data_IF_844129503315
#
_entry.id   IF_844129503315
#
_cell.length_a   1.000
_cell.length_b   1.000
_cell.length_c   1.000
_cell.angle_alpha   90.00
_cell.angle_beta   90.00
_cell.angle_gamma   90.00
#
_symmetry.space_group_name_H-M   'P 1'
#
loop_
_entity.id
_entity.type
_entity.pdbx_description
1 polymer ?
#
# COMPACT_ATOMS: atom_id res chain seq x y z
N UNK A 1 -21.60 -20.36 -12.16
CA UNK A 1 -21.16 -18.88 -11.52
C UNK A 1 -19.98 -18.57 -12.06
N UNK A 2 -19.32 -19.68 -12.70
CA UNK A 2 -17.58 -19.52 -13.17
C UNK A 2 -17.88 -18.39 -14.31
N UNK A 3 -18.53 -18.20 -15.24
CA UNK A 3 -18.14 -17.88 -16.44
C UNK A 3 -18.12 -15.85 -16.54
N UNK A 4 -18.66 -15.58 -15.71
CA UNK A 4 -18.53 -14.29 -15.27
C UNK A 4 -17.41 -13.36 -14.65
N UNK A 5 -17.06 -14.69 -13.31
CA UNK A 5 -15.46 -14.49 -13.08
C UNK A 5 -14.50 -13.75 -13.96
N UNK A 6 -14.55 -15.30 -14.92
CA UNK A 6 -13.71 -15.26 -15.88
C UNK A 6 -13.80 -14.25 -17.54
N UNK A 7 -15.12 -13.45 -17.44
CA UNK A 7 -15.13 -12.68 -17.94
C UNK A 7 -14.54 -11.89 -17.79
N UNK A 8 -14.80 -10.98 -16.51
CA UNK A 8 -13.98 -9.64 -15.61
C UNK A 8 -12.36 -9.93 -15.69
N UNK A 9 -11.93 -11.13 -15.69
CA UNK A 9 -10.69 -11.40 -15.68
C UNK A 9 -9.58 -10.99 -16.84
N UNK A 10 -11.19 -11.26 -18.15
CA UNK A 10 -10.31 -11.13 -19.54
C UNK A 10 -10.54 -9.73 -19.76
N UNK A 11 -11.57 -9.19 -19.21
CA UNK A 11 -11.75 -7.20 -19.35
C UNK A 11 -10.49 -6.78 -18.49
N UNK A 12 -9.94 -7.72 -17.44
CA UNK A 12 -9.05 -6.44 -16.90
C UNK A 12 -7.81 -6.63 -17.35
N UNK A 13 -7.57 -7.62 -17.59
CA UNK A 13 -6.16 -8.11 -18.76
C UNK A 13 -5.66 -7.22 -19.92
N UNK A 14 -6.66 -7.27 -20.60
CA UNK A 14 -7.13 -6.15 -21.87
C UNK A 14 -7.32 -4.38 -21.40
N UNK A 15 -7.68 -4.27 -20.21
CA UNK A 15 -7.74 -2.78 -19.51
C UNK A 15 -6.08 -2.77 -19.46
N UNK A 16 -5.45 -3.21 -18.66
CA UNK A 16 -3.68 -3.68 -18.17
C UNK A 16 -3.30 -3.27 -19.19
N UNK A 17 -3.01 -4.11 -20.64
CA UNK A 17 -2.11 -4.14 -21.65
C UNK A 17 -2.52 -3.04 -22.41
N UNK A 18 -3.89 -2.18 -22.56
CA UNK A 18 -4.27 -0.99 -22.90
C UNK A 18 -3.36 0.34 -21.92
N UNK A 19 -3.22 0.27 -20.92
CA UNK A 19 -2.40 1.56 -20.12
C UNK A 19 -1.18 0.84 -19.82
N UNK A 20 -0.49 -0.36 -20.16
CA UNK A 20 0.85 -0.15 -20.19
C UNK A 20 1.29 -0.10 -21.81
N UNK A 21 0.52 0.04 -23.01
CA UNK A 21 0.92 0.45 -24.39
C UNK A 21 1.12 1.86 -24.46
N UNK A 22 -0.20 2.53 -23.28
CA UNK A 22 0.41 3.73 -23.55
C UNK A 22 0.99 4.64 -22.54
N UNK A 23 1.74 3.72 -21.43
CA UNK A 23 3.10 3.82 -20.82
C UNK A 23 3.97 4.11 -21.79
N UNK A 24 4.11 3.11 -22.47
CA UNK A 24 5.77 3.08 -23.27
C UNK A 24 5.35 4.43 -24.39
N UNK A 25 4.17 4.43 -24.73
CA UNK A 25 4.24 5.45 -26.00
C UNK A 25 4.58 6.93 -25.08
N UNK A 26 4.16 7.13 -23.88
CA UNK A 26 4.40 8.44 -22.91
C UNK A 26 5.77 8.45 -22.48
N UNK A 27 6.20 7.59 -22.29
CA UNK A 27 7.64 7.66 -22.11
C UNK A 27 9.02 7.71 -22.59
N UNK A 28 8.51 7.38 -24.30
CA UNK A 28 9.01 7.29 -25.91
C UNK A 28 9.09 8.43 -26.06
N UNK A 29 7.50 9.64 -25.60
CA UNK A 29 7.49 11.03 -26.08
C UNK A 29 7.95 12.00 -24.99
N UNK A 30 8.36 11.35 -24.08
CA UNK A 30 9.32 11.57 -22.87
C UNK A 30 10.65 12.34 -23.52
N UNK A 31 11.36 10.95 -23.96
CA UNK A 31 12.24 10.86 -24.53
C UNK A 31 12.73 11.62 -25.62
N UNK A 32 11.78 11.96 -26.31
CA UNK A 32 11.79 12.93 -27.61
C UNK A 32 11.82 13.95 -27.12
N UNK A 33 10.85 14.61 -25.95
CA UNK A 33 10.68 15.94 -25.43
C UNK A 33 12.01 16.61 -25.03
N UNK A 34 12.88 15.38 -24.02
CA UNK A 34 14.16 16.07 -23.30
C UNK A 34 14.78 16.24 -24.76
N UNK A 35 15.29 15.74 -25.64
CA UNK A 35 15.80 15.77 -26.95
C UNK A 35 15.74 17.16 -27.83
N UNK A 36 14.36 17.60 -27.57
CA UNK A 36 14.23 18.88 -28.03
C UNK A 36 14.19 20.32 -26.81
N UNK A 37 13.75 19.94 -25.66
CA UNK A 37 13.71 21.57 -25.13
C UNK A 37 15.25 22.28 -25.20
N UNK A 38 15.95 22.19 -26.38
CA UNK A 38 17.45 22.92 -26.23
C UNK A 38 17.36 24.30 -27.26
N UNK A 39 15.59 24.71 -27.65
CA UNK A 39 15.65 25.47 -28.57
C UNK A 39 14.21 26.27 -27.91
N UNK A 40 14.80 27.98 -28.43
CA UNK A 40 13.44 28.63 -27.36
C UNK A 40 12.50 29.06 -28.19
N UNK A 41 11.47 27.62 -28.78
CA UNK A 41 10.62 27.66 -29.37
C UNK A 41 8.57 27.18 -28.50
N UNK A 42 7.98 27.97 -28.83
CA UNK A 42 6.87 28.14 -28.12
C UNK A 42 6.11 27.02 -28.25
N UNK A 43 6.67 25.91 -29.36
CA UNK A 43 5.50 24.45 -29.67
C UNK A 43 6.50 23.91 -28.67
N UNK A 44 7.64 23.80 -28.43
CA UNK A 44 8.35 22.72 -27.63
C UNK A 44 8.27 22.82 -25.97
N UNK A 45 7.85 24.04 -25.77
CA UNK A 45 7.43 24.62 -24.85
C UNK A 45 5.68 24.10 -24.23
N UNK A 46 4.98 23.98 -25.07
CA UNK A 46 3.87 23.66 -25.39
C UNK A 46 3.08 21.92 -25.05
N UNK A 47 4.47 21.25 -25.91
CA UNK A 47 4.38 19.90 -25.14
C UNK A 47 5.12 19.44 -24.32
N UNK A 48 6.45 20.03 -23.65
CA UNK A 48 6.75 19.94 -22.14
C UNK A 48 5.43 20.08 -21.82
N UNK A 49 4.65 21.36 -21.58
CA UNK A 49 3.62 21.67 -20.21
C UNK A 49 2.57 20.29 -20.43
N UNK A 50 2.28 19.87 -21.94
CA UNK A 50 1.67 18.69 -22.36
C UNK A 50 1.76 17.67 -21.51
N UNK A 51 2.97 17.38 -21.58
CA UNK A 51 4.09 16.12 -21.09
C UNK A 51 3.69 15.72 -19.46
N UNK A 52 3.81 17.04 -18.98
CA UNK A 52 3.76 17.05 -17.81
C UNK A 52 2.55 16.93 -16.97
N UNK A 53 1.46 17.46 -17.50
CA UNK A 53 0.24 17.24 -17.67
C UNK A 53 -0.35 15.66 -17.43
N UNK A 54 0.02 15.01 -18.71
CA UNK A 54 -0.35 13.79 -19.25
C UNK A 54 0.48 12.41 -17.87
N UNK A 55 1.98 12.69 -17.68
CA UNK A 55 2.47 11.99 -16.51
C UNK A 55 1.73 12.78 -14.58
N UNK A 56 1.12 13.85 -14.71
CA UNK A 56 0.65 13.96 -13.74
C UNK A 56 -0.51 13.09 -13.70
N UNK A 57 -1.59 12.92 -14.80
CA UNK A 57 -2.48 12.29 -14.83
C UNK A 57 -2.64 11.29 -14.54
N UNK A 58 -1.40 9.96 -15.43
CA UNK A 58 -1.06 9.04 -14.90
C UNK A 58 -0.53 8.40 -13.63
N UNK A 59 -0.19 9.60 -13.30
CA UNK A 59 0.25 9.29 -11.55
C UNK A 59 -1.21 9.40 -10.63
N UNK A 60 -2.13 10.05 -10.74
CA UNK A 60 -3.10 10.34 -10.26
C UNK A 60 -4.37 8.96 -10.65
N UNK A 61 -4.20 8.40 -11.88
CA UNK A 61 -4.29 7.31 -12.16
C UNK A 61 -4.10 5.50 -10.98
N UNK A 62 -2.79 5.69 -11.39
CA UNK A 62 -2.44 4.40 -10.39
C UNK A 62 -2.38 4.86 -8.70
N UNK A 63 -2.63 6.41 -8.63
CA UNK A 63 -3.05 6.30 -6.78
C UNK A 63 -4.66 6.27 -7.10
N UNK A 64 -5.22 6.56 -7.69
CA UNK A 64 -6.67 5.82 -7.76
C UNK A 64 -7.05 4.65 -7.97
N UNK A 65 -6.13 3.99 -8.89
CA UNK A 65 -6.12 2.35 -9.42
C UNK A 65 -5.46 1.84 -7.88
N UNK A 66 -4.31 2.06 -7.24
CA UNK A 66 -3.80 1.95 -6.03
C UNK A 66 -4.93 1.99 -5.06
N UNK A 67 -5.91 3.01 -5.08
CA UNK A 67 -6.53 3.39 -3.42
C UNK A 67 -7.82 2.33 -4.14
N UNK A 68 -8.08 1.88 -5.43
CA UNK A 68 -9.39 0.77 -5.79
C UNK A 68 -8.65 -0.88 -5.23
N UNK A 69 -7.63 -0.70 -5.75
CA UNK A 69 -7.34 -2.27 -5.62
C UNK A 69 -6.27 -2.89 -5.33
N UNK A 70 -5.45 -2.56 -3.89
CA UNK A 70 -4.74 -3.17 -3.06
C UNK A 70 -5.04 -3.64 -1.85
N UNK A 71 -6.08 -4.76 -2.20
CA UNK A 71 -6.06 -5.47 -0.66
C UNK A 71 -5.38 -6.03 -0.86
N UNK A 72 -4.49 -6.56 0.65
CA UNK A 72 -3.42 -7.22 1.28
C UNK A 72 -3.43 -8.45 1.05
N UNK A 73 -2.06 -8.67 -0.05
CA UNK A 73 -1.45 -9.92 -0.62
C UNK A 73 -1.69 -11.37 0.87
N UNK A 74 -1.87 -12.28 0.61
CA UNK A 74 -1.57 -13.27 1.36
C UNK A 74 -0.51 -13.37 2.40
N UNK A 75 0.45 -12.79 1.68
CA UNK A 75 2.19 -13.14 2.31
C UNK A 75 2.16 -11.40 3.05
N UNK A 76 1.56 -10.64 2.26
CA UNK A 76 1.33 -9.44 3.12
C UNK A 76 0.89 -8.76 4.34
N UNK A 77 -0.29 -9.68 4.47
CA UNK A 77 -0.77 -9.76 5.46
C UNK A 77 0.04 -10.62 6.78
N UNK A 78 0.69 -12.16 6.55
CA UNK A 78 1.72 -12.58 7.50
C UNK A 78 2.68 -11.13 7.52
N UNK A 79 2.92 -10.33 6.97
CA UNK A 79 4.07 -9.12 7.40
C UNK A 79 3.58 -8.20 8.43
N UNK A 80 2.09 -7.87 7.89
CA UNK A 80 1.61 -7.14 8.75
C UNK A 80 0.98 -7.43 10.31
N UNK A 81 0.82 -9.25 10.57
CA UNK A 81 0.70 -9.67 11.47
C UNK A 81 1.92 -9.80 12.70
N UNK A 82 2.66 -9.87 11.85
CA UNK A 82 4.19 -10.28 12.49
C UNK A 82 4.60 -9.10 13.32
N UNK A 83 4.54 -7.93 11.90
CA UNK A 83 5.00 -6.50 12.92
C UNK A 83 3.78 -5.96 14.52
N UNK A 84 2.95 -6.60 14.08
CA UNK A 84 1.69 -6.48 14.92
C UNK A 84 1.78 -6.95 16.55
N UNK A 85 2.40 -8.31 16.16
CA UNK A 85 2.49 -9.58 17.22
C UNK A 85 4.10 -8.65 17.78
N UNK A 86 4.75 -8.35 17.18
CA UNK A 86 6.04 -7.89 17.88
C UNK A 86 6.35 -6.94 18.24
N UNK A 87 4.81 -5.74 18.03
CA UNK A 87 4.16 -4.31 18.90
C UNK A 87 4.61 -4.45 20.22
N UNK A 88 3.25 -6.09 20.13
CA UNK A 88 2.53 -6.52 21.51
C UNK A 88 3.41 -6.77 22.49
N UNK A 89 4.48 -7.46 21.75
CA UNK A 89 5.47 -8.22 22.48
C UNK A 89 6.56 -7.39 23.21
N UNK A 90 6.62 -6.47 22.90
CA UNK A 90 7.75 -5.01 22.97
C UNK A 90 7.19 -4.98 24.27
N UNK A 91 5.99 -5.25 24.82
CA UNK A 91 5.67 -4.36 26.27
C UNK A 91 4.96 -3.12 26.61
N UNK A 92 5.19 -2.03 25.13
CA UNK A 92 4.15 -0.46 25.37
C UNK A 92 3.81 -0.58 25.99
N UNK A 93 3.80 0.28 26.95
CA UNK A 93 2.64 1.18 27.63
C UNK A 93 1.92 2.56 27.24
N UNK A 94 2.93 2.64 26.73
CA UNK A 94 2.35 4.35 26.31
C UNK A 94 3.05 4.75 24.78
N UNK A 95 2.30 5.77 24.25
CA UNK A 95 2.50 6.25 22.55
C UNK A 95 3.87 6.39 22.73
N UNK A 96 4.83 6.78 23.49
CA UNK A 96 6.52 7.32 23.00
C UNK A 96 7.23 5.60 22.55
N UNK A 97 6.56 4.83 23.59
CA UNK A 97 7.49 3.47 23.78
C UNK A 97 6.47 2.69 21.84
N UNK A 98 5.29 3.32 21.77
CA UNK A 98 4.65 2.48 20.66
C UNK A 98 5.70 2.78 19.39
N UNK A 99 6.33 3.55 19.68
CA UNK A 99 7.05 4.21 18.31
C UNK A 99 8.37 3.42 18.03
N UNK A 100 8.91 3.05 19.13
CA UNK A 100 9.97 2.42 19.51
C UNK A 100 9.89 0.85 19.43
N UNK A 101 8.84 0.57 19.78
CA UNK A 101 8.14 -0.86 19.49
C UNK A 101 8.00 -1.27 17.86
N UNK A 102 7.17 -0.03 17.30
CA UNK A 102 7.01 -0.26 15.56
C UNK A 102 8.35 -0.06 15.07
N UNK A 103 9.62 0.96 15.27
CA UNK A 103 10.52 0.56 14.99
C UNK A 103 11.85 -0.32 14.84
N UNK A 104 11.36 -1.46 16.26
CA UNK A 104 11.73 -2.69 16.41
C UNK A 104 11.19 -3.36 15.74
N UNK A 105 10.21 -3.53 15.70
CA UNK A 105 8.88 -4.87 14.87
C UNK A 105 9.34 -4.66 13.36
N UNK A 106 9.71 -3.28 12.43
CA UNK A 106 9.36 -3.53 11.44
C UNK A 106 10.86 -3.54 10.93
N UNK A 107 12.09 -3.47 11.79
CA UNK A 107 14.02 -3.75 11.44
C UNK A 107 13.59 -5.44 11.62
N UNK A 108 12.46 -6.11 12.56
CA UNK A 108 12.95 -7.35 12.60
C UNK A 108 12.15 -7.93 11.77
N UNK A 109 10.80 -7.78 11.39
CA UNK A 109 10.36 -7.86 10.28
C UNK A 109 11.14 -8.09 8.37
N UNK A 110 11.71 -6.71 8.72
CA UNK A 110 12.40 -6.52 7.50
C UNK A 110 13.38 -7.69 7.70
N UNK A 111 14.43 -7.86 8.24
CA UNK A 111 15.02 -8.90 8.10
C UNK A 111 14.67 -10.60 8.22
N UNK A 112 13.45 -10.70 8.73
CA UNK A 112 12.98 -12.09 8.75
C UNK A 112 12.42 -12.52 7.53
N UNK A 113 12.08 -11.33 6.82
CA UNK A 113 11.53 -11.58 5.47
C UNK A 113 12.22 -10.96 4.41
N UNK A 114 13.68 -10.68 4.19
CA UNK A 114 14.66 -9.81 3.04
C UNK A 114 13.71 -9.23 2.60
N UNK A 115 13.09 -7.93 3.20
CA UNK A 115 11.85 -7.18 2.78
C UNK A 115 12.85 -5.52 2.88
N UNK A 116 12.30 -4.79 1.74
CA UNK A 116 13.02 -3.43 2.25
C UNK A 116 12.27 -2.79 2.90
N UNK A 117 13.00 -0.63 3.21
CA UNK A 117 12.32 -0.21 4.02
C UNK A 117 10.47 0.00 3.44
N UNK A 118 10.46 0.41 2.25
CA UNK A 118 9.01 0.51 1.36
C UNK A 118 8.00 -0.25 1.72
N UNK A 119 8.85 -1.04 1.70
CA UNK A 119 7.22 -2.60 1.65
C UNK A 119 6.64 -2.66 2.71
N UNK A 120 7.35 -2.81 4.17
CA UNK A 120 7.02 -2.81 5.54
C UNK A 120 5.98 -1.42 5.81
N UNK A 121 6.77 -0.61 5.24
CA UNK A 121 6.08 0.73 5.42
C UNK A 121 4.50 0.72 4.88
N UNK A 122 4.62 0.15 3.41
CA UNK A 122 3.42 0.09 2.52
C UNK A 122 2.22 -1.11 2.94
N UNK A 123 2.89 -2.37 3.38
CA UNK A 123 1.83 -3.19 4.51
C UNK A 123 1.14 -2.33 5.91
N UNK A 124 1.90 -1.60 6.47
CA UNK A 124 1.72 -1.27 7.61
C UNK A 124 0.25 -0.01 7.23
N UNK A 125 1.28 0.98 6.53
CA UNK A 125 -0.15 2.16 6.29
C UNK A 125 -0.78 2.26 4.85
N UNK A 126 -0.08 2.52 3.62
CA UNK A 126 -1.34 2.76 2.38
C UNK A 126 -1.59 1.36 2.57
N UNK A 127 -1.66 0.29 2.58
CA UNK A 127 -2.53 -0.92 2.32
C UNK A 127 -3.56 -1.03 3.32
N UNK A 128 -3.13 -0.31 4.21
CA UNK A 128 -4.50 -0.02 5.00
C UNK A 128 -5.65 0.90 5.09
N UNK A 129 -4.98 2.02 3.98
CA UNK A 129 -5.42 3.11 3.56
C UNK A 129 -5.22 4.72 4.39
N UNK A 130 -3.87 4.24 4.88
CA UNK A 130 -3.31 5.28 5.65
C UNK A 130 -1.83 5.57 4.78
N UNK A 131 -2.80 7.25 4.11
CA UNK A 131 -1.83 7.49 3.00
C UNK A 131 -1.78 9.12 3.86
N UNK A 132 -0.63 9.94 2.80
CA UNK A 132 -0.71 11.48 3.40
C UNK A 132 0.43 11.36 4.40
N UNK A 133 0.61 12.74 5.14
CA UNK A 133 1.17 13.10 5.53
C UNK A 133 0.63 12.66 7.44
N UNK A 134 1.53 11.81 8.23
CA UNK A 134 1.08 11.18 9.52
C UNK A 134 0.62 9.77 8.87
N UNK A 135 0.90 9.23 8.13
CA UNK A 135 0.10 7.99 7.95
C UNK A 135 0.63 7.27 8.86
N UNK A 136 1.99 6.94 9.33
CA UNK A 136 2.23 6.18 10.22
C UNK A 136 1.88 6.40 11.46
N UNK A 137 1.37 7.93 12.01
CA UNK A 137 0.81 8.25 13.42
C UNK A 137 -0.71 7.73 13.23
N UNK A 138 -1.55 7.42 12.29
CA UNK A 138 -2.84 7.09 12.03
C UNK A 138 -2.78 5.46 12.03
N UNK A 139 -1.91 5.29 11.76
CA UNK A 139 -1.49 3.42 11.89
C UNK A 139 -1.64 3.15 13.64
N UNK A 140 -0.35 3.83 14.17
CA UNK A 140 -0.36 3.60 15.23
C UNK A 140 -0.98 4.35 16.32
N UNK A 141 -2.42 5.28 16.03
CA UNK A 141 -3.38 5.27 16.39
C UNK A 141 -3.98 4.20 16.68
N UNK A 142 -4.38 3.56 15.62
CA UNK A 142 -4.78 2.27 15.36
C UNK A 142 -4.64 1.33 16.24
N UNK A 143 -3.33 0.83 16.37
CA UNK A 143 -2.44 0.10 17.71
C UNK A 143 -3.01 0.36 18.70
N UNK A 144 -2.74 1.72 18.92
CA UNK A 144 -2.81 1.92 20.45
C UNK A 144 -4.45 1.38 20.82
N UNK A 145 -4.88 2.08 20.17
CA UNK A 145 -6.38 1.88 20.22
C UNK A 145 -6.58 -0.01 20.45
N UNK A 146 -6.15 -0.53 19.50
CA UNK A 146 -6.28 -2.01 20.12
C UNK A 146 -5.84 -2.71 21.34
N UNK A 147 -4.56 -1.70 21.34
CA UNK A 147 -3.37 -2.25 22.56
C UNK A 147 -4.16 -1.94 24.26
N UNK A 148 -4.62 -0.73 23.98
CA UNK A 148 -4.78 -0.29 25.17
C UNK A 148 -7.04 0.27 25.41
N UNK A 149 -7.41 -0.04 24.61
CA UNK A 149 -8.88 0.46 24.30
C UNK A 149 -10.10 -0.10 24.35
N UNK A 150 -9.66 -0.72 22.63
CA UNK A 150 -10.72 -1.37 22.29
C UNK A 150 -10.01 -2.46 20.90
N UNK A 151 -10.33 -3.30 20.84
CA UNK A 151 -9.44 -4.47 19.61
C UNK A 151 -10.90 -4.35 17.89
N UNK A 152 -11.61 -3.75 18.23
CA UNK A 152 -12.10 -3.72 16.98
C UNK A 152 -12.09 -2.55 15.77
N UNK A 153 -11.15 -2.25 16.42
CA UNK A 153 -11.08 -0.56 15.65
C UNK A 153 -9.64 -1.06 14.26
N UNK A 154 -8.59 -1.68 14.65
CA UNK A 154 -7.46 -2.13 13.87
C UNK A 154 -8.13 -3.30 13.42
N UNK A 155 -8.65 -4.18 13.82
CA UNK A 155 -9.26 -5.59 13.24
C UNK A 155 -10.62 -4.90 11.86
N UNK A 156 -11.10 -4.49 12.26
CA UNK A 156 -11.71 -3.76 11.44
C UNK A 156 -11.36 -3.25 10.13
N UNK A 157 -10.35 -2.05 9.85
CA UNK A 157 -9.74 -1.35 9.27
C UNK A 157 -8.55 -2.43 8.39
N UNK A 158 -8.04 -3.84 9.05
CA UNK A 158 -7.49 -4.83 8.24
C UNK A 158 -8.92 -5.50 7.13
N UNK A 159 -9.95 -5.94 7.70
CA UNK A 159 -10.70 -6.53 7.17
C UNK A 159 -11.27 -5.78 6.33
N UNK A 160 -11.47 -4.81 6.26
CA UNK A 160 -12.01 -3.62 4.83
C UNK A 160 -10.94 -3.81 4.22
N UNK A 161 -9.39 -3.80 4.27
CA UNK A 161 -8.52 -4.24 3.65
C UNK A 161 -7.94 -5.60 2.97
N UNK A 162 -8.64 -6.21 3.11
CA UNK A 162 -8.87 -7.99 2.99
C UNK A 162 -9.75 -8.77 2.51
N UNK A 163 -9.43 -10.20 1.69
CA UNK A 163 -10.53 -10.96 1.55
C UNK A 163 -11.10 -11.22 2.56
N UNK A 164 -12.51 -11.99 2.08
CA UNK A 164 -13.39 -12.85 3.14
C UNK A 164 -12.54 -13.70 3.97
N UNK A 165 -11.82 -14.79 2.85
CA UNK A 165 -10.87 -16.19 3.34
C UNK A 165 -9.92 -16.00 4.09
N UNK A 166 -9.67 -14.34 4.41
CA UNK A 166 -7.71 -14.13 4.70
C UNK A 166 -8.83 -14.02 6.71
N UNK A 167 -9.76 -13.60 6.64
CA UNK A 167 -10.53 -12.86 7.85
C UNK A 167 -10.29 -13.86 8.71
N UNK A 168 -10.77 -15.20 8.66
CA UNK A 168 -10.23 -16.44 10.03
C UNK A 168 -8.93 -16.00 10.30
N UNK A 169 -8.39 -15.89 9.45
CA UNK A 169 -6.66 -15.71 10.22
C UNK A 169 -6.28 -14.72 11.10
N UNK A 170 -7.33 -13.15 10.76
CA UNK A 170 -7.27 -12.16 11.60
C UNK A 170 -8.01 -12.17 12.40
N UNK A 171 -9.16 -12.60 12.43
CA UNK A 171 -9.95 -13.28 13.66
C UNK A 171 -9.25 -14.14 14.84
N UNK A 172 -8.54 -14.79 14.13
CA UNK A 172 -7.35 -15.93 15.19
C UNK A 172 -6.60 -15.21 15.64
N UNK A 173 -5.75 -14.49 15.08
CA UNK A 173 -4.60 -13.92 15.43
C UNK A 173 -5.21 -12.74 16.68
N UNK A 174 -6.72 -11.97 16.52
CA UNK A 174 -6.47 -11.19 17.19
C UNK A 174 -7.60 -11.93 18.63
N UNK A 175 -8.18 -12.71 18.50
CA UNK A 175 -8.89 -13.76 19.59
C UNK A 175 -7.36 -14.39 20.52
N UNK A 176 -6.55 -14.75 19.64
CA UNK A 176 -5.00 -14.83 20.50
C UNK A 176 -4.22 -13.84 20.68
N UNK A 177 -4.84 -12.70 21.06
CA UNK A 177 -4.18 -11.59 22.07
C UNK A 177 -2.79 -10.96 21.17
N UNK A 178 -3.15 -11.28 19.92
CA UNK A 178 -1.78 -10.96 18.82
C UNK A 178 -0.59 -12.02 18.72
N UNK A 179 -0.78 -13.24 19.12
CA UNK A 179 0.31 -13.87 19.28
C UNK A 179 0.11 -15.19 17.80
N UNK A 180 1.71 -14.99 17.18
CA UNK A 180 1.82 -15.75 16.20
C UNK A 180 2.27 -17.24 16.65
N UNK A 181 1.40 -18.43 16.44
CA UNK A 181 1.56 -19.61 16.79
C UNK A 181 3.18 -19.93 15.27
#
# INVERSE_FOLDING_TARGET
MTTQANEHQKIRAEILKGINLAWEKIEALEKKSIKFLGEDDPTSEALGYAAVHLMNASQDIQDHLSQKTSKLKPKSLNYLLEVLSKIRWSGSENRQELHEAYLFAYKAVRKKYNLTKQTVIDVCNRRLGFTGDGATDRFLDNVEGWLFRNEAGLRNVIREHTNNWQHKKIDEFFMNGGIIQ
#
